data_IF_914692352470
#
_entry.id   IF_914692352470
#
_cell.length_a   1.000
_cell.length_b   1.000
_cell.length_c   1.000
_cell.angle_alpha   90.00
_cell.angle_beta   90.00
_cell.angle_gamma   90.00
#
_symmetry.space_group_name_H-M   'P 1'
#
loop_
_entity.id
_entity.type
_entity.pdbx_description
1 polymer ?
#
# COMPACT_ATOMS: atom_id res chain seq x y z
N UNK A 1 -12.41 -33.70 -34.04
CA UNK A 1 -11.32 -33.41 -33.40
C UNK A 1 -10.83 -32.67 -32.32
N UNK A 2 -11.04 -32.81 -31.11
CA UNK A 2 -10.44 -31.81 -29.97
C UNK A 2 -9.02 -30.89 -30.14
N UNK A 3 -8.35 -30.33 -30.69
CA UNK A 3 -6.85 -30.07 -30.53
C UNK A 3 -6.64 -29.52 -29.16
N UNK A 4 -5.59 -30.41 -28.25
CA UNK A 4 -5.45 -29.87 -26.99
C UNK A 4 -4.18 -29.05 -27.32
N UNK A 5 -4.18 -27.73 -27.56
CA UNK A 5 -3.01 -26.61 -27.18
C UNK A 5 -2.72 -27.25 -26.11
N UNK A 6 -1.34 -27.29 -25.70
CA UNK A 6 -0.81 -27.37 -24.81
C UNK A 6 -0.19 -25.58 -24.36
N UNK A 7 -1.07 -24.85 -23.53
CA UNK A 7 -1.03 -23.35 -22.78
C UNK A 7 0.78 -23.33 -21.64
N UNK A 8 0.45 -24.86 -21.77
CA UNK A 8 1.23 -25.32 -20.49
C UNK A 8 2.75 -25.56 -21.36
N UNK A 9 3.17 -26.09 -21.96
CA UNK A 9 4.61 -26.59 -22.57
C UNK A 9 5.26 -26.54 -22.03
N UNK A 10 5.71 -25.30 -21.09
CA UNK A 10 6.91 -25.38 -20.14
C UNK A 10 6.86 -25.07 -18.94
N UNK A 11 6.05 -25.75 -18.18
CA UNK A 11 5.95 -25.91 -16.63
C UNK A 11 7.42 -26.31 -15.92
N UNK A 12 7.80 -25.72 -15.16
CA UNK A 12 8.96 -25.93 -14.65
C UNK A 12 8.50 -26.64 -13.54
N UNK A 13 9.10 -28.56 -13.38
CA UNK A 13 8.18 -28.86 -12.64
C UNK A 13 8.85 -28.12 -11.16
N UNK A 14 8.08 -28.10 -10.33
CA UNK A 14 8.84 -28.40 -8.67
C UNK A 14 10.13 -29.36 -8.39
N UNK A 15 10.88 -28.71 -7.83
CA UNK A 15 12.15 -29.82 -7.46
C UNK A 15 11.36 -30.46 -6.15
N UNK A 16 12.34 -31.91 -6.68
CA UNK A 16 11.87 -32.75 -5.24
C UNK A 16 11.61 -32.19 -3.70
N UNK A 17 12.78 -31.58 -3.97
CA UNK A 17 12.61 -30.71 -2.59
C UNK A 17 11.74 -29.98 -1.94
N UNK A 18 10.91 -29.62 -3.08
CA UNK A 18 9.44 -29.07 -2.72
C UNK A 18 9.08 -29.93 -1.88
N UNK A 19 8.67 -31.59 -2.38
CA UNK A 19 7.84 -32.34 -2.01
C UNK A 19 8.59 -33.14 -0.71
N UNK A 20 9.60 -33.32 -0.38
CA UNK A 20 9.97 -33.40 0.39
C UNK A 20 9.92 -33.07 1.96
N UNK A 21 9.73 -31.13 1.82
CA UNK A 21 9.30 -29.72 2.51
C UNK A 21 8.18 -30.22 2.95
N UNK A 22 6.83 -30.29 2.05
CA UNK A 22 5.98 -30.28 2.29
C UNK A 22 5.32 -31.34 3.03
N UNK A 23 6.18 -32.65 2.94
CA UNK A 23 5.46 -33.80 3.54
C UNK A 23 5.80 -33.69 4.81
N UNK A 24 7.91 -33.23 5.16
CA UNK A 24 7.90 -32.66 6.48
C UNK A 24 6.96 -31.90 6.98
N UNK A 25 6.71 -30.60 6.35
CA UNK A 25 5.29 -29.96 7.42
C UNK A 25 4.08 -30.26 7.22
N UNK A 26 3.86 -31.17 6.82
CA UNK A 26 2.67 -32.11 6.98
C UNK A 26 2.76 -33.15 8.20
N UNK A 27 4.20 -33.95 8.30
CA UNK A 27 4.41 -34.97 9.34
C UNK A 27 4.36 -34.28 10.71
N UNK A 28 5.00 -32.69 10.58
CA UNK A 28 5.61 -31.93 11.96
C UNK A 28 4.53 -31.03 12.54
N UNK A 29 3.36 -30.28 11.97
CA UNK A 29 2.48 -29.64 11.89
C UNK A 29 0.87 -29.88 11.73
N UNK A 30 1.18 -31.22 10.93
CA UNK A 30 -0.32 -30.99 10.23
C UNK A 30 -1.00 -30.23 9.12
N UNK A 31 -0.31 -29.66 8.85
CA UNK A 31 -0.28 -28.65 7.74
C UNK A 31 1.16 -28.44 6.67
N UNK A 32 0.25 -28.16 5.78
CA UNK A 32 0.91 -27.86 4.47
C UNK A 32 1.62 -26.20 4.24
N UNK A 33 1.29 -25.15 5.01
CA UNK A 33 0.93 -23.85 4.80
C UNK A 33 2.42 -23.37 5.28
N UNK A 34 3.27 -23.01 4.76
CA UNK A 34 4.52 -22.53 5.02
C UNK A 34 4.68 -21.34 5.98
N UNK A 35 4.99 -21.28 6.83
CA UNK A 35 5.36 -20.40 7.85
C UNK A 35 5.71 -19.11 7.24
N UNK A 36 5.29 -18.09 7.24
CA UNK A 36 5.58 -16.79 6.44
C UNK A 36 6.97 -16.38 7.16
N UNK A 37 7.87 -15.80 6.59
CA UNK A 37 8.62 -15.13 6.88
C UNK A 37 8.78 -13.77 7.59
N UNK A 38 9.06 -14.07 8.91
CA UNK A 38 8.55 -12.64 9.76
C UNK A 38 10.22 -12.00 8.97
N UNK A 39 9.84 -10.51 8.68
CA UNK A 39 10.46 -9.73 8.35
C UNK A 39 10.92 -8.84 9.42
N UNK A 40 12.10 -9.01 9.69
CA UNK A 40 12.20 -8.38 11.51
C UNK A 40 12.64 -6.93 10.91
N UNK A 41 13.12 -6.32 10.29
CA UNK A 41 13.38 -5.28 9.75
C UNK A 41 12.42 -4.09 9.09
N UNK A 42 10.92 -3.94 9.76
CA UNK A 42 10.35 -3.07 9.36
C UNK A 42 10.33 -1.77 9.71
N UNK A 43 10.72 -0.61 9.14
CA UNK A 43 11.38 0.44 9.41
C UNK A 43 9.45 0.74 10.55
N UNK A 44 10.04 0.98 11.95
CA UNK A 44 8.73 1.54 12.68
C UNK A 44 7.72 3.05 12.40
N UNK A 45 7.09 3.13 11.63
CA UNK A 45 6.35 4.10 11.85
C UNK A 45 5.92 4.21 13.36
N UNK A 46 6.53 5.29 13.80
CA UNK A 46 5.96 5.63 15.35
C UNK A 46 4.57 6.64 15.04
N UNK A 47 3.54 6.47 16.26
CA UNK A 47 2.71 7.10 16.47
C UNK A 47 3.11 8.27 16.34
N UNK A 48 3.55 9.12 16.65
CA UNK A 48 4.32 10.61 17.05
C UNK A 48 4.31 11.17 15.16
N UNK A 49 5.25 10.30 14.63
CA UNK A 49 5.45 10.80 13.02
C UNK A 49 4.43 10.75 12.35
N UNK A 50 3.36 9.57 12.44
CA UNK A 50 1.94 9.41 11.68
C UNK A 50 1.47 10.70 12.28
N UNK A 51 0.84 11.03 13.39
CA UNK A 51 0.36 11.70 13.69
C UNK A 51 0.63 13.37 13.10
N UNK A 52 2.13 13.56 13.29
CA UNK A 52 2.82 14.85 12.62
C UNK A 52 2.67 15.27 11.16
N UNK A 53 3.00 13.62 10.05
CA UNK A 53 2.21 14.26 8.89
C UNK A 53 1.15 14.39 8.71
N UNK A 54 0.06 13.81 9.44
CA UNK A 54 -1.31 13.81 9.29
C UNK A 54 -1.75 15.09 9.71
N UNK A 55 -1.41 15.96 10.27
CA UNK A 55 -1.53 17.30 10.94
C UNK A 55 -0.74 18.29 9.37
N UNK A 56 0.20 17.93 9.35
CA UNK A 56 0.81 18.88 7.89
C UNK A 56 -0.12 18.77 7.01
N UNK A 57 -0.55 17.46 6.28
CA UNK A 57 -1.45 17.59 5.56
C UNK A 57 -3.01 18.50 5.47
N UNK A 58 -3.06 18.09 6.89
CA UNK A 58 -4.62 18.57 7.28
C UNK A 58 -4.63 20.02 7.42
N UNK A 59 -3.20 20.51 7.23
CA UNK A 59 -3.00 22.26 7.58
C UNK A 59 -2.90 22.68 5.70
N UNK A 60 -2.23 21.78 4.62
CA UNK A 60 -1.69 22.59 3.84
C UNK A 60 -1.96 20.90 2.66
N UNK A 61 -3.82 20.29 1.90
CA UNK A 61 -3.26 19.63 1.14
C UNK A 61 -2.42 19.12 0.39
N UNK A 62 -2.05 20.04 -0.64
CA UNK A 62 -1.02 20.32 -1.55
C UNK A 62 0.10 20.15 -1.22
N UNK A 63 0.54 20.15 0.02
CA UNK A 63 2.36 19.81 0.16
C UNK A 63 2.49 18.73 -0.55
N UNK A 64 3.77 18.91 -1.02
CA UNK A 64 4.32 17.08 -1.69
C UNK A 64 5.05 16.38 -0.37
N UNK A 65 4.82 15.09 -0.86
CA UNK A 65 5.36 13.80 0.26
C UNK A 65 7.30 14.35 -0.02
N UNK A 66 7.48 14.79 -0.71
CA UNK A 66 9.28 15.69 -0.53
C UNK A 66 9.18 16.90 0.60
N UNK A 67 8.49 17.87 0.47
CA UNK A 67 8.24 18.82 1.69
C UNK A 67 8.31 18.23 2.91
N UNK A 68 6.96 17.15 2.96
CA UNK A 68 6.74 16.96 4.25
C UNK A 68 7.85 15.81 4.95
N UNK A 69 9.04 15.49 3.92
CA UNK A 69 9.77 14.29 4.26
C UNK A 69 11.27 15.66 5.15
N UNK A 70 11.15 16.91 4.14
CA UNK A 70 12.07 17.37 5.25
C UNK A 70 11.70 18.24 5.78
N UNK A 71 10.41 18.69 6.49
CA UNK A 71 10.37 19.16 7.94
C UNK A 71 10.25 17.93 8.82
N UNK A 72 9.54 17.07 8.97
CA UNK A 72 9.42 15.95 9.78
C UNK A 72 11.01 14.63 9.84
N UNK A 73 11.45 14.81 9.13
CA UNK A 73 13.25 13.75 8.69
C UNK A 73 12.96 12.62 9.16
N UNK A 74 11.17 12.01 8.18
CA UNK A 74 11.56 11.00 7.97
C UNK A 74 11.38 10.42 6.39
N UNK A 75 11.62 9.64 5.95
CA UNK A 75 12.12 8.95 4.46
C UNK A 75 10.95 9.21 3.68
N UNK A 76 11.16 9.67 2.77
CA UNK A 76 9.86 9.56 1.41
C UNK A 76 8.88 8.32 1.97
N UNK A 77 9.12 7.73 1.58
CA UNK A 77 8.82 6.16 1.96
C UNK A 77 8.04 5.65 2.70
N UNK A 78 8.36 6.12 3.77
CA UNK A 78 7.40 6.15 5.20
C UNK A 78 6.38 7.05 4.97
N UNK A 79 6.53 8.37 4.77
CA UNK A 79 5.47 9.51 4.18
C UNK A 79 4.34 8.94 3.67
N UNK A 80 4.94 8.28 2.06
CA UNK A 80 4.29 7.91 1.39
C UNK A 80 2.85 6.40 1.89
N UNK A 81 3.97 5.84 2.95
CA UNK A 81 3.07 4.58 3.53
C UNK A 81 1.83 5.10 4.47
N UNK A 82 2.23 6.32 5.38
CA UNK A 82 1.29 6.81 6.24
C UNK A 82 0.06 7.45 5.23
N UNK A 83 0.43 8.03 4.42
CA UNK A 83 -1.02 8.64 3.65
C UNK A 83 -1.70 7.75 3.08
N UNK A 84 -0.98 6.80 2.29
CA UNK A 84 -1.68 5.14 1.79
C UNK A 84 -2.67 4.45 3.11
N UNK A 85 -2.16 4.41 4.34
CA UNK A 85 -2.26 3.89 5.21
C UNK A 85 -3.79 4.60 5.76
N UNK A 86 -3.66 6.37 5.63
CA UNK A 86 -4.94 7.09 6.20
C UNK A 86 -5.64 6.81 5.08
N UNK A 87 -5.58 6.88 3.82
CA UNK A 87 -6.80 6.68 2.86
C UNK A 87 -7.65 8.43 2.14
N UNK A 88 -6.25 9.12 2.99
CA UNK A 88 -6.33 10.64 2.73
C UNK A 88 -6.49 10.73 1.16
N UNK A 89 -6.10 10.55 0.48
CA UNK A 89 -5.58 10.40 -1.08
C UNK A 89 -7.09 10.23 -1.69
N UNK A 90 -7.90 9.43 -1.01
CA UNK A 90 -9.07 9.77 -1.93
C UNK A 90 -10.35 10.65 -1.43
N UNK A 91 -9.46 11.91 -0.41
CA UNK A 91 -10.55 13.01 -0.10
C UNK A 91 -10.60 14.15 -0.49
N UNK A 92 -8.83 14.18 -1.29
CA UNK A 92 -8.73 15.20 -2.37
C UNK A 92 -8.24 14.83 -3.94
N UNK A 93 -8.97 13.93 -4.60
CA UNK A 93 -9.35 13.74 -5.60
C UNK A 93 -10.34 14.21 -6.26
N UNK A 94 -11.30 14.81 -5.21
CA UNK A 94 -12.36 15.72 -5.92
C UNK A 94 -11.62 16.72 -7.01
N UNK A 95 -11.68 17.37 -7.77
CA UNK A 95 -11.03 18.06 -8.69
C UNK A 95 -11.09 19.66 -8.22
N UNK A 96 -10.14 20.45 -7.84
CA UNK A 96 -10.40 21.60 -6.95
C UNK A 96 -11.86 22.14 -7.50
N UNK A 97 -12.52 22.91 -7.16
CA UNK A 97 -13.94 23.57 -7.62
C UNK A 97 -13.63 24.79 -7.94
N UNK A 98 -14.37 24.17 -9.45
CA UNK A 98 -13.91 25.37 -10.77
C UNK A 98 -14.32 26.48 -10.63
N UNK A 99 -13.95 27.10 -11.17
CA UNK A 99 -14.26 29.21 -10.77
C UNK A 99 -16.05 28.75 -10.68
N UNK A 100 -16.70 28.18 -12.14
CA UNK A 100 -17.80 28.04 -12.23
C UNK A 100 -18.63 27.74 -10.88
N UNK A 101 -18.23 26.89 -10.24
CA UNK A 101 -18.56 26.22 -9.53
C UNK A 101 -18.48 27.48 -8.00
N UNK A 102 -17.82 27.93 -7.36
CA UNK A 102 -17.72 28.89 -6.72
C UNK A 102 -18.52 29.81 -7.28
N UNK A 103 -18.84 30.38 -8.28
CA UNK A 103 -19.53 31.70 -8.06
C UNK A 103 -20.85 31.00 -8.49
N UNK A 104 -21.55 29.53 -8.69
CA UNK A 104 -22.84 29.16 -8.56
C UNK A 104 -23.10 28.48 -6.77
N UNK A 105 -21.95 28.90 -6.08
CA UNK A 105 -22.13 28.42 -5.01
C UNK A 105 -22.11 29.88 -4.13
N UNK A 106 -21.96 31.38 -4.80
CA UNK A 106 -21.91 32.38 -4.13
C UNK A 106 -23.13 32.74 -4.15
N UNK A 107 -23.82 32.70 -5.48
CA UNK A 107 -25.42 33.02 -6.14
C UNK A 107 -26.63 32.34 -4.62
N UNK A 108 -26.20 31.02 -4.74
CA UNK A 108 -27.09 30.11 -3.99
C UNK A 108 -26.96 30.92 -2.53
N UNK A 109 -26.11 31.05 -2.01
CA UNK A 109 -26.36 32.15 -0.55
C UNK A 109 -26.39 34.01 -0.36
N UNK A 110 -26.51 33.96 -1.66
CA UNK A 110 -27.66 35.33 -1.66
C UNK A 110 -28.94 34.94 -1.66
#
# INVERSE_FOLDING_TARGET
TVSWSPRYSIAQHPRPETFQNLRKCSEEIGSIEYKKKVIINRIVITEGNELTVLLTLEENPHKSTRQIENEINISKSSVHKIIKKTNIIRIYRDPPMTKEDMEQQIRQKL
#
